data_IF_854574010852
#
_entry.id   IF_854574010852
#
_cell.length_a   1.000
_cell.length_b   1.000
_cell.length_c   1.000
_cell.angle_alpha   90.00
_cell.angle_beta   90.00
_cell.angle_gamma   90.00
#
_symmetry.space_group_name_H-M   'P 1'
#
loop_
_entity.id
_entity.type
_entity.pdbx_description
1 polymer ?
#
# COMPACT_ATOMS: atom_id res chain seq x y z
N UNK A 1 22.66 -30.73 9.06
CA UNK A 1 22.15 -29.41 9.62
C UNK A 1 22.81 -27.97 8.21
N UNK A 2 21.23 -28.07 7.19
CA UNK A 2 21.39 -27.64 6.17
C UNK A 2 20.90 -26.25 6.76
N UNK A 3 21.39 -25.41 6.36
CA UNK A 3 20.93 -24.21 6.18
C UNK A 3 20.30 -23.87 4.91
N UNK A 4 18.91 -22.97 5.07
CA UNK A 4 18.08 -22.15 3.87
C UNK A 4 18.64 -21.27 3.84
N UNK A 5 19.37 -21.08 2.74
CA UNK A 5 19.35 -19.57 2.24
C UNK A 5 18.44 -19.45 1.43
N UNK A 6 17.19 -18.06 1.67
CA UNK A 6 16.69 -17.39 0.63
C UNK A 6 16.78 -16.67 -0.34
N UNK A 7 17.49 -16.28 -1.33
CA UNK A 7 18.08 -15.49 -2.39
C UNK A 7 16.52 -14.58 -2.77
N UNK A 8 17.41 -13.01 -3.49
CA UNK A 8 16.20 -12.66 -3.56
C UNK A 8 15.07 -13.03 -4.85
N UNK A 9 13.89 -11.97 -4.79
CA UNK A 9 12.70 -12.79 -4.88
C UNK A 9 12.92 -12.65 -6.59
N UNK A 10 12.70 -14.47 -7.11
CA UNK A 10 12.39 -14.85 -8.56
C UNK A 10 11.09 -13.96 -9.00
N UNK A 11 10.95 -13.32 -10.43
CA UNK A 11 9.71 -13.23 -10.95
C UNK A 11 8.94 -14.57 -11.27
N UNK A 12 7.61 -14.66 -10.53
CA UNK A 12 6.98 -15.56 -10.53
C UNK A 12 7.11 -17.19 -9.92
N UNK A 13 7.43 -18.15 -8.95
CA UNK A 13 6.83 -18.59 -8.33
C UNK A 13 5.45 -18.69 -7.93
N UNK A 14 4.68 -19.43 -7.90
CA UNK A 14 3.62 -19.11 -7.38
C UNK A 14 4.17 -19.67 -5.79
N UNK A 15 3.59 -18.66 -5.38
CA UNK A 15 3.72 -18.53 -3.51
C UNK A 15 2.65 -19.84 -3.25
N UNK A 16 3.14 -20.36 -2.50
CA UNK A 16 2.62 -21.81 -1.93
C UNK A 16 1.69 -21.18 -0.87
N UNK A 17 0.82 -20.59 -0.87
CA UNK A 17 -0.11 -20.43 0.43
C UNK A 17 -0.20 -21.70 0.71
N UNK A 18 1.03 -21.18 2.25
CA UNK A 18 1.10 -22.00 3.26
C UNK A 18 -0.13 -21.97 4.17
N UNK A 19 -0.85 -22.91 4.53
CA UNK A 19 -1.95 -23.26 4.93
C UNK A 19 -2.23 -22.44 6.57
N UNK A 20 -1.33 -22.01 6.71
CA UNK A 20 -1.42 -21.18 7.59
C UNK A 20 -1.85 -19.07 7.99
N UNK A 21 -2.03 -19.12 6.69
CA UNK A 21 -2.12 -17.67 6.21
C UNK A 21 -1.35 -16.81 5.10
N UNK A 22 -1.40 -15.84 4.27
CA UNK A 22 -0.17 -15.51 3.01
C UNK A 22 0.98 -14.95 4.05
N UNK A 23 2.09 -15.17 3.25
CA UNK A 23 3.05 -14.84 3.89
C UNK A 23 2.62 -13.30 4.00
N UNK A 24 3.16 -12.85 5.36
CA UNK A 24 3.48 -11.53 5.88
C UNK A 24 4.10 -10.45 5.24
N UNK A 25 3.93 -9.19 5.13
CA UNK A 25 5.61 -8.87 4.64
C UNK A 25 4.69 -6.78 4.62
N UNK A 26 5.35 -6.98 5.95
CA UNK A 26 5.33 -5.28 6.62
C UNK A 26 5.70 -4.41 5.84
N UNK A 27 5.33 -3.00 5.17
CA UNK A 27 5.40 -2.44 4.54
C UNK A 27 6.55 -1.48 5.35
N UNK A 28 7.72 -1.35 4.62
CA UNK A 28 8.67 -0.53 5.22
C UNK A 28 9.08 1.19 5.47
N UNK A 29 8.20 1.37 7.07
CA UNK A 29 8.48 3.10 7.72
C UNK A 29 8.51 3.88 6.25
N UNK A 30 9.73 4.16 6.42
CA UNK A 30 10.50 4.99 5.38
C UNK A 30 9.37 4.98 3.81
N UNK A 31 8.60 4.04 3.81
CA UNK A 31 8.02 4.09 2.14
C UNK A 31 6.11 4.81 2.74
N UNK A 32 6.09 4.70 4.00
CA UNK A 32 4.90 5.03 4.40
C UNK A 32 5.17 6.91 4.93
N UNK A 33 6.43 6.71 5.17
CA UNK A 33 6.48 8.24 5.78
C UNK A 33 6.84 9.49 4.61
N UNK A 34 7.45 8.96 3.44
CA UNK A 34 7.57 9.58 2.60
C UNK A 34 6.73 10.17 1.60
N UNK A 35 4.76 9.15 1.75
CA UNK A 35 3.81 9.62 1.40
C UNK A 35 3.44 10.62 2.53
N UNK A 36 3.60 10.47 3.60
CA UNK A 36 3.58 11.65 4.02
C UNK A 36 3.64 12.68 4.20
N UNK A 37 4.75 12.87 4.08
CA UNK A 37 5.67 14.23 3.92
C UNK A 37 5.59 14.74 2.47
N UNK A 38 5.17 14.34 2.01
CA UNK A 38 5.04 14.68 0.23
C UNK A 38 3.30 14.95 -0.10
N UNK A 39 2.49 14.73 0.60
CA UNK A 39 0.81 14.67 0.17
C UNK A 39 0.44 15.03 0.94
N UNK A 40 -0.90 15.77 1.46
CA UNK A 40 -1.39 16.57 2.24
C UNK A 40 -2.53 15.68 2.57
N UNK A 41 -2.74 15.68 3.74
CA UNK A 41 -4.49 14.39 3.96
C UNK A 41 -5.13 15.59 5.08
N UNK A 42 -6.27 15.70 4.69
CA UNK A 42 -7.06 15.80 5.95
C UNK A 42 -8.26 15.46 6.57
N UNK A 43 -8.41 15.24 7.77
CA UNK A 43 -9.44 14.45 8.44
C UNK A 43 -8.85 12.98 9.01
N UNK A 44 -9.64 12.13 8.68
CA UNK A 44 -9.35 10.67 10.00
C UNK A 44 -8.64 9.84 8.47
N UNK A 45 -7.85 9.14 8.93
CA UNK A 45 -7.18 8.41 8.10
C UNK A 45 -7.92 6.53 8.29
N UNK A 46 -8.39 5.33 7.49
CA UNK A 46 -8.61 4.23 7.63
C UNK A 46 -7.23 3.77 7.28
N UNK A 47 -6.55 2.71 7.71
CA UNK A 47 -5.96 1.55 6.73
C UNK A 47 -6.82 0.51 7.11
N UNK A 48 -6.95 -0.48 5.72
CA UNK A 48 -7.88 -1.58 5.92
C UNK A 48 -6.99 -2.88 5.78
N UNK A 49 -5.65 -2.55 5.50
CA UNK A 49 -5.11 -3.85 5.30
C UNK A 49 -4.14 -3.77 6.43
N UNK A 50 -4.15 -3.65 7.54
CA UNK A 50 -3.13 -2.79 8.28
C UNK A 50 -2.00 -3.88 8.92
N UNK A 51 -2.23 -5.06 9.07
CA UNK A 51 -0.82 -6.08 9.34
C UNK A 51 -0.90 -5.73 10.86
N UNK A 52 0.55 -5.67 11.27
CA UNK A 52 0.93 -5.59 12.38
C UNK A 52 0.80 -4.10 12.98
N UNK A 53 0.16 -3.19 11.50
CA UNK A 53 0.15 -2.05 12.52
C UNK A 53 1.37 -1.03 12.04
N UNK A 54 2.35 -1.41 10.86
CA UNK A 54 3.48 -0.73 10.69
C UNK A 54 3.17 0.73 9.74
N UNK A 55 2.46 0.28 9.71
CA UNK A 55 2.08 1.61 8.46
C UNK A 55 1.00 2.93 9.48
N UNK A 56 0.33 2.36 10.61
CA UNK A 56 -0.52 2.97 11.03
C UNK A 56 0.42 3.68 12.11
N UNK A 57 1.03 3.01 12.65
CA UNK A 57 2.26 3.86 13.52
C UNK A 57 2.79 5.11 12.87
N UNK A 58 3.38 4.87 11.67
CA UNK A 58 3.86 6.14 11.26
C UNK A 58 2.85 7.04 10.64
N UNK A 59 2.03 6.94 10.55
CA UNK A 59 1.07 8.27 10.08
C UNK A 59 0.25 8.39 11.08
N UNK A 60 0.33 8.11 12.65
CA UNK A 60 0.02 8.23 14.03
C UNK A 60 0.89 9.21 14.24
N UNK A 61 1.81 8.91 14.43
CA UNK A 61 3.46 9.74 14.63
C UNK A 61 3.46 11.11 13.84
N UNK A 62 2.51 11.75 12.96
CA UNK A 62 2.72 12.67 11.83
C UNK A 62 1.13 13.48 12.63
N UNK A 63 1.03 12.53 13.57
CA UNK A 63 -0.62 13.52 14.09
C UNK A 63 -1.79 13.30 13.42
N UNK A 64 -1.75 12.07 12.81
CA UNK A 64 -3.12 11.70 12.13
C UNK A 64 -4.02 10.66 13.10
N UNK A 65 -5.39 10.87 13.08
CA UNK A 65 -6.08 9.95 13.58
C UNK A 65 -6.20 8.96 12.93
N UNK A 66 -5.77 7.37 12.80
CA UNK A 66 -5.65 6.45 12.13
C UNK A 66 -6.56 5.06 13.05
N UNK A 67 -7.66 4.59 12.33
CA UNK A 67 -8.31 3.97 12.65
C UNK A 67 -8.06 2.60 12.11
N UNK A 68 -7.78 1.27 11.75
CA UNK A 68 -6.80 0.44 11.48
C UNK A 68 -7.60 -1.18 11.57
N UNK A 69 -7.59 -1.66 10.41
CA UNK A 69 -8.32 -2.84 10.29
C UNK A 69 -7.58 -3.97 9.40
N UNK A 70 -7.93 -5.46 9.77
CA UNK A 70 -7.36 -6.65 8.32
C UNK A 70 -8.77 -7.49 7.86
N UNK A 71 -8.47 -8.07 7.80
CA UNK A 71 -9.14 -9.61 7.27
C UNK A 71 -8.70 -10.44 8.73
N UNK A 72 -7.85 -10.64 8.36
CA UNK A 72 -6.90 -11.82 9.32
C UNK A 72 -6.61 -10.80 10.92
N UNK A 73 -6.62 -11.80 11.92
CA UNK A 73 -6.03 -11.70 13.22
C UNK A 73 -4.67 -11.39 13.45
N UNK A 74 -3.82 -10.19 13.14
CA UNK A 74 -2.19 -10.06 13.31
C UNK A 74 -1.79 -9.59 14.35
N UNK A 75 -2.57 -9.32 15.57
CA UNK A 75 -2.50 -8.40 16.72
C UNK A 75 -2.10 -7.28 16.88
N UNK A 76 -3.02 -6.34 15.46
CA UNK A 76 -3.05 -5.08 15.09
C UNK A 76 -4.56 -4.81 14.84
N UNK A 77 -5.12 -3.61 15.15
CA UNK A 77 -6.64 -3.09 14.82
C UNK A 77 -7.84 -4.42 14.70
N UNK A 78 -8.70 -3.70 14.02
CA UNK A 78 -10.02 -4.54 14.12
C UNK A 78 -9.87 -5.57 13.27
N UNK A 79 -9.96 -6.81 13.70
CA UNK A 79 -9.91 -8.20 12.70
C UNK A 79 -11.09 -8.42 12.10
N UNK A 80 -11.28 -9.28 11.07
CA UNK A 80 -12.00 -10.03 10.79
C UNK A 80 -13.23 -9.04 9.64
N UNK A 81 -12.41 -7.63 8.95
CA UNK A 81 -13.17 -6.52 8.60
C UNK A 81 -12.46 -7.24 7.08
N UNK A 82 -13.61 -7.37 6.01
CA UNK A 82 -13.30 -7.53 4.42
C UNK A 82 -13.35 -6.20 3.82
N UNK A 83 -12.42 -5.63 3.75
CA UNK A 83 -12.53 -4.23 3.15
C UNK A 83 -13.13 -4.13 1.78
N UNK A 84 -13.05 -4.68 1.34
CA UNK A 84 -13.78 -5.07 -0.12
C UNK A 84 -15.14 -5.11 -0.09
N UNK A 85 -15.51 -5.21 0.92
CA UNK A 85 -17.50 -5.51 1.37
C UNK A 85 -17.74 -4.57 2.20
N UNK A 86 -17.10 -3.95 2.98
CA UNK A 86 -17.56 -2.81 3.51
C UNK A 86 -17.97 -1.44 2.95
N UNK A 87 -19.20 -1.10 3.98
CA UNK A 87 -19.63 0.06 4.11
C UNK A 87 -19.35 0.93 4.31
N UNK A 88 -18.46 1.02 5.22
CA UNK A 88 -17.83 2.14 6.08
C UNK A 88 -17.35 3.72 5.41
N UNK A 89 -18.18 4.80 5.53
CA UNK A 89 -17.27 6.08 4.86
C UNK A 89 -16.27 6.63 6.16
N UNK A 90 -15.12 7.22 5.39
CA UNK A 90 -14.18 8.20 5.60
C UNK A 90 -13.42 8.86 4.95
N UNK A 91 -12.60 9.61 5.54
CA UNK A 91 -12.76 10.81 4.94
C UNK A 91 -11.13 10.36 4.10
N UNK A 92 -10.29 9.61 4.30
CA UNK A 92 -8.66 9.15 3.87
C UNK A 92 -8.45 7.62 3.78
N UNK A 93 -8.47 7.08 2.94
CA UNK A 93 -7.76 5.76 3.35
C UNK A 93 -6.51 5.53 2.62
N UNK A 94 -5.20 4.93 3.10
CA UNK A 94 -3.99 5.20 2.94
C UNK A 94 -3.73 3.54 3.60
N UNK A 95 -3.47 2.45 2.30
CA UNK A 95 -2.81 1.25 2.53
C UNK A 95 -2.36 0.46 1.48
N UNK A 96 -1.38 -0.44 2.37
CA UNK A 96 -0.59 -1.01 0.86
C UNK A 96 -1.37 -2.66 0.86
N UNK A 97 -1.95 -2.83 -0.56
CA UNK A 97 -3.64 -4.03 -0.29
C UNK A 97 -2.30 -5.06 -0.72
N UNK A 98 -3.20 -6.37 -0.30
CA UNK A 98 -2.45 -7.66 -0.81
C UNK A 98 -2.71 -7.99 -2.40
N UNK A 99 -1.41 -8.39 -3.14
CA UNK A 99 -1.35 -7.86 -4.35
C UNK A 99 -2.25 -8.23 -5.49
N UNK A 100 -3.14 -9.74 -4.93
CA UNK A 100 -3.76 -10.29 -5.78
C UNK A 100 -5.08 -9.57 -5.33
N UNK A 101 -5.07 -8.35 -5.10
CA UNK A 101 -6.59 -8.04 -4.70
C UNK A 101 -6.69 -6.33 -5.09
N UNK A 102 -5.82 -5.83 -5.42
CA UNK A 102 -5.35 -4.17 -5.66
C UNK A 102 -6.31 -3.71 -6.60
N UNK A 103 -7.22 -3.96 -7.77
CA UNK A 103 -8.69 -3.32 -8.75
C UNK A 103 -9.53 -3.22 -7.48
N UNK A 104 -10.26 -4.68 -6.88
CA UNK A 104 -10.83 -4.43 -5.77
C UNK A 104 -10.34 -3.70 -5.00
N UNK A 105 -9.38 -3.71 -4.37
CA UNK A 105 -8.98 -2.46 -3.21
C UNK A 105 -8.84 -0.54 -3.84
N UNK A 106 -8.69 -1.00 -5.30
CA UNK A 106 -9.17 0.63 -5.56
C UNK A 106 -10.83 0.76 -5.97
N UNK A 107 -11.50 0.05 -6.65
CA UNK A 107 -12.79 -0.06 -6.44
C UNK A 107 -13.84 0.33 -5.12
N UNK A 108 -13.46 -0.70 -4.06
CA UNK A 108 -14.01 -0.47 -2.41
C UNK A 108 -13.17 0.91 -2.07
N UNK A 109 -11.96 1.36 -1.82
CA UNK A 109 -11.54 2.68 -1.80
C UNK A 109 -12.73 3.80 -2.62
N UNK A 110 -12.22 3.95 -3.47
CA UNK A 110 -13.31 4.72 -4.30
C UNK A 110 -14.46 5.05 -3.93
N UNK A 111 -15.26 3.85 -3.33
CA UNK A 111 -16.70 4.15 -3.12
C UNK A 111 -16.53 4.61 -1.31
N UNK A 112 -15.91 4.15 -1.01
CA UNK A 112 -15.27 4.50 0.85
C UNK A 112 -14.72 5.71 0.93
N UNK A 113 -14.07 6.18 0.55
CA UNK A 113 -13.17 7.46 0.29
C UNK A 113 -14.36 8.90 0.25
N UNK A 114 -13.99 9.82 1.04
CA UNK A 114 -14.67 11.30 0.76
C UNK A 114 -13.83 11.46 0.54
N UNK A 115 -12.34 11.81 0.67
CA UNK A 115 -11.47 12.89 0.10
C UNK A 115 -10.23 11.82 -0.15
N UNK A 116 -9.46 11.60 -0.28
CA UNK A 116 -8.16 10.48 -1.27
C UNK A 116 -7.97 9.09 -0.61
N UNK A 117 -8.06 8.86 -1.68
CA UNK A 117 -7.15 7.28 -1.54
C UNK A 117 -5.91 6.84 -2.14
N UNK A 118 -5.25 6.29 -1.09
CA UNK A 118 -3.91 6.36 -1.56
C UNK A 118 -3.80 4.78 -1.34
N UNK A 119 -2.66 3.94 -2.21
CA UNK A 119 -2.57 2.63 -2.24
C UNK A 119 -1.59 2.96 -3.03
N UNK A 120 -0.56 1.77 -1.93
CA UNK A 120 1.24 1.56 -2.81
C UNK A 120 0.67 0.39 -3.05
N UNK A 121 1.43 0.59 -4.71
CA UNK A 121 0.85 -0.26 -6.05
C UNK A 121 2.17 -0.87 -6.48
N UNK A 122 2.04 -1.65 -7.36
CA UNK A 122 3.71 -2.06 -8.17
C UNK A 122 3.14 -1.31 -9.00
N UNK A 123 4.52 -0.02 -9.80
CA UNK A 123 4.50 0.89 -10.90
C UNK A 123 3.55 -0.04 -12.30
N UNK A 124 3.85 -0.83 -12.69
CA UNK A 124 3.22 -2.32 -13.55
C UNK A 124 1.62 -2.41 -13.24
N UNK A 125 1.10 -1.83 -12.29
CA UNK A 125 -0.39 -1.31 -12.33
C UNK A 125 -1.06 -0.18 -13.21
N UNK A 126 -0.01 0.61 -14.05
CA UNK A 126 -0.38 1.34 -14.80
C UNK A 126 -0.39 0.61 -15.99
N UNK A 127 0.34 -0.32 -16.71
CA UNK A 127 0.17 -1.23 -17.39
C UNK A 127 -0.54 -2.56 -18.32
N UNK A 128 -1.96 -2.11 -17.81
CA UNK A 128 -2.90 -3.49 -18.26
C UNK A 128 -3.96 -2.42 -18.57
N UNK A 129 -4.66 -3.56 -19.90
CA UNK A 129 -5.59 -2.98 -20.81
C UNK A 129 -7.36 -3.19 -20.26
N UNK A 130 -7.44 -4.50 -19.00
CA UNK A 130 -8.18 -4.51 -18.21
C UNK A 130 -8.62 -2.90 -17.42
N UNK A 131 -7.53 -2.31 -16.62
CA UNK A 131 -7.25 -1.41 -15.91
C UNK A 131 -7.41 -0.19 -16.72
N UNK A 132 -7.35 0.02 -17.85
CA UNK A 132 -7.22 0.80 -18.68
C UNK A 132 -8.65 1.24 -18.91
N UNK A 133 -10.01 0.64 -19.14
CA UNK A 133 -11.26 0.35 -18.90
C UNK A 133 -12.27 0.57 -18.04
N UNK A 134 -11.55 -0.33 -16.86
CA UNK A 134 -11.99 -0.28 -15.63
C UNK A 134 -11.79 0.75 -14.81
N UNK A 135 -11.11 1.14 -14.34
CA UNK A 135 -10.53 2.58 -13.57
C UNK A 135 -10.21 3.31 -14.42
N UNK A 136 -8.91 3.58 -15.03
CA UNK A 136 -7.92 4.77 -15.79
C UNK A 136 -9.07 5.83 -16.42
N UNK A 137 -9.79 5.00 -17.54
CA UNK A 137 -11.19 6.06 -18.43
C UNK A 137 -11.66 6.45 -17.95
N UNK A 138 -11.83 5.94 -16.58
CA UNK A 138 -13.24 5.86 -15.60
C UNK A 138 -13.12 7.30 -14.74
N UNK A 139 -12.17 6.65 -13.52
CA UNK A 139 -11.31 7.81 -12.49
C UNK A 139 -10.06 7.26 -12.52
N UNK A 140 -9.26 7.99 -13.01
CA UNK A 140 -7.78 7.84 -13.08
C UNK A 140 -7.28 8.35 -11.96
N UNK A 141 -6.32 8.21 -10.73
CA UNK A 141 -5.48 8.66 -10.13
C UNK A 141 -5.00 10.32 -9.73
N UNK A 142 -5.34 11.05 -9.27
CA UNK A 142 -4.97 12.37 -9.74
C UNK A 142 -2.98 12.45 -9.51
N UNK A 143 -2.63 11.66 -8.99
CA UNK A 143 -0.70 11.61 -8.81
C UNK A 143 -0.70 9.94 -8.70
N UNK A 144 0.43 10.18 -9.22
CA UNK A 144 1.23 8.77 -9.21
C UNK A 144 2.70 9.04 -9.07
N UNK A 145 2.91 9.17 -7.60
CA UNK A 145 4.40 9.42 -6.89
C UNK A 145 5.32 8.34 -6.95
N UNK A 146 6.19 8.18 -7.98
CA UNK A 146 7.23 7.09 -8.18
C UNK A 146 8.52 7.34 -7.81
N UNK A 147 8.57 6.33 -6.33
CA UNK A 147 9.68 5.99 -6.02
C UNK A 147 11.10 5.85 -6.77
N UNK A 148 11.93 6.81 -6.23
CA UNK A 148 13.49 6.85 -7.08
C UNK A 148 14.42 5.55 -6.33
N UNK A 149 13.29 5.07 -5.01
CA UNK A 149 14.53 4.08 -3.86
C UNK A 149 13.91 2.64 -4.22
N UNK A 150 14.18 1.66 -3.83
CA UNK A 150 13.81 0.38 -4.15
C UNK A 150 13.62 0.27 -2.95
N UNK A 151 12.09 0.09 -2.81
CA UNK A 151 10.95 -0.43 -1.39
C UNK A 151 11.52 -2.73 -1.84
N UNK A 152 12.26 -3.10 -0.24
CA UNK A 152 12.22 -4.38 -0.51
C UNK A 152 11.31 -4.98 0.50
N UNK A 153 10.21 -6.00 0.39
CA UNK A 153 9.38 -6.67 1.52
C UNK A 153 10.13 -7.46 1.72
N UNK A 154 10.24 -7.74 3.25
CA UNK A 154 10.74 -8.90 3.82
C UNK A 154 9.59 -9.61 4.67
N UNK A 155 10.28 -10.85 4.81
CA UNK A 155 8.99 -11.86 5.89
C UNK A 155 9.67 -11.15 7.25
N UNK A 156 8.15 -11.60 8.24
CA UNK A 156 8.74 -10.81 9.46
C UNK A 156 9.65 -11.84 10.02
N UNK A 157 10.64 -11.36 10.30
CA UNK A 157 11.75 -12.42 10.98
C UNK A 157 12.95 -12.48 10.18
N UNK A 158 12.47 -12.35 8.80
CA UNK A 158 13.57 -12.38 7.93
C UNK A 158 14.97 -11.78 8.25
N UNK A 159 16.46 -12.44 8.19
CA UNK A 159 17.44 -11.22 8.31
C UNK A 159 17.51 -10.62 6.86
N UNK A 160 17.61 -9.59 6.51
CA UNK A 160 17.28 -8.51 5.05
C UNK A 160 18.71 -8.81 4.65
N UNK A 161 18.38 -9.26 3.62
CA UNK A 161 19.32 -9.67 2.18
C UNK A 161 19.35 -9.03 0.98
N UNK A 162 19.70 -8.43 -0.12
CA UNK A 162 19.70 -8.35 -1.03
C UNK A 162 18.99 -6.85 -1.51
N UNK A 163 17.98 -6.40 -2.82
CA UNK A 163 17.32 -5.48 -2.95
C UNK A 163 16.07 -6.49 -4.18
N UNK A 164 15.08 -5.74 -3.74
CA UNK A 164 13.64 -6.52 -4.66
C UNK A 164 14.22 -5.60 -5.82
N UNK A 165 13.55 -6.21 -6.87
CA UNK A 165 13.51 -5.85 -8.35
C UNK A 165 12.07 -4.64 -8.60
N UNK A 166 11.40 -4.60 -7.81
CA UNK A 166 9.98 -4.25 -8.38
C UNK A 166 9.70 -3.20 -8.03
N UNK A 167 9.55 -2.35 -9.13
CA UNK A 167 8.83 -0.91 -9.04
C UNK A 167 7.78 -0.84 -8.15
N UNK A 168 7.50 -0.06 -6.99
CA UNK A 168 6.69 0.52 -6.60
C UNK A 168 6.11 2.32 -6.85
N UNK A 169 4.73 2.54 -6.88
CA UNK A 169 4.57 4.21 -6.68
C UNK A 169 3.31 3.92 -5.52
N UNK A 170 3.43 4.91 -5.12
CA UNK A 170 1.79 5.61 -4.42
C UNK A 170 0.59 5.94 -5.48
N UNK A 171 -0.17 5.48 -5.81
CA UNK A 171 -1.17 5.78 -6.47
C UNK A 171 -2.49 6.51 -5.37
N UNK A 172 -2.54 8.16 -5.78
CA UNK A 172 -3.08 9.04 -5.11
C UNK A 172 -4.84 9.44 -5.96
N UNK A 173 -5.19 9.00 -5.48
CA UNK A 173 -7.03 9.46 -6.34
C UNK A 173 -7.61 10.97 -5.52
N UNK A 174 -7.56 11.58 -5.68
CA UNK A 174 -8.40 12.80 -5.02
C UNK A 174 -9.16 13.57 -5.23
N UNK A 175 -10.50 13.27 -4.26
CA UNK A 175 -11.83 13.47 -5.05
C UNK A 175 -11.95 15.19 -5.48
N UNK A 176 -11.12 16.25 -4.62
CA UNK A 176 -11.41 17.10 -5.14
C UNK A 176 -10.26 17.77 -6.60
N UNK A 177 -9.44 16.76 -6.68
CA UNK A 177 -8.62 17.02 -8.13
C UNK A 177 -9.59 17.23 -9.33
N UNK A 178 -9.41 17.97 -10.05
CA UNK A 178 -10.13 18.62 -11.22
C UNK A 178 -8.74 18.77 -12.38
N UNK A 179 -8.06 17.71 -12.82
CA UNK A 179 -7.00 18.01 -14.25
C UNK A 179 -6.21 16.40 -14.18
N UNK A 180 -5.54 16.46 -15.58
CA UNK A 180 -5.04 15.23 -15.48
C UNK A 180 -3.89 14.74 -14.27
N UNK A 181 -3.99 13.07 -14.82
CA UNK A 181 -2.97 12.26 -13.72
C UNK A 181 -1.65 12.99 -13.73
N UNK A 182 -0.73 13.18 -12.75
CA UNK A 182 -0.02 13.82 -12.59
C UNK A 182 1.19 12.58 -12.04
N UNK A 183 2.55 12.56 -12.85
CA UNK A 183 3.53 11.41 -12.89
C UNK A 183 4.98 12.12 -11.53
N UNK A 184 5.02 12.18 -10.30
CA UNK A 184 5.92 12.71 -9.80
C UNK A 184 6.34 11.98 -9.20
N UNK A 185 8.10 12.42 -8.86
CA UNK A 185 9.02 11.22 -7.87
C UNK A 185 9.24 11.78 -6.56
N UNK A 186 8.91 10.69 -5.64
CA UNK A 186 9.20 10.82 -4.09
C UNK A 186 10.84 11.14 -4.07
N UNK A 187 11.61 11.84 -3.04
CA UNK A 187 12.42 12.61 -2.85
C UNK A 187 13.19 11.53 -2.05
N UNK A 188 14.69 11.44 -2.76
CA UNK A 188 15.43 10.00 -2.02
C UNK A 188 15.94 10.96 -0.43
N UNK A 189 16.13 9.76 -0.10
CA UNK A 189 16.97 9.93 1.72
C UNK A 189 16.44 9.17 2.58
N UNK A 190 15.02 9.08 2.53
CA UNK A 190 13.83 8.26 3.65
C UNK A 190 14.54 7.04 3.89
N UNK A 191 15.12 6.22 3.35
CA UNK A 191 15.62 4.94 3.61
C UNK A 191 17.07 4.99 4.70
N UNK A 192 17.26 5.74 4.65
CA UNK A 192 18.51 6.22 5.19
C UNK A 192 18.18 6.70 6.90
N UNK A 193 17.11 7.83 7.10
CA UNK A 193 16.67 9.02 8.05
C UNK A 193 16.36 7.43 9.24
N UNK A 194 16.33 7.64 10.05
CA UNK A 194 15.89 7.00 11.64
C UNK A 194 14.61 8.08 11.57
#
# INVERSE_FOLDING_TARGET
>A
MNQLFVTAPQPTMKRVADMDGPDFYPTPEWATRVLIDNENFSGDIWEPACGDGAMSQVIEERGYKVQSSDLFDRGFGDAGIDFRTSNKSVDNIITNPPFNSAEEFVHAGLRQCKKKLALLLRLAFLESAGRQKSIFSICPPSTVWVFSERITFYPKGAVRKGSGTTAYAWFVWDHDYQGPTQLNWLPVGYKTKK
#
